data_IF_529004157125
#
_entry.id   IF_529004157125
#
_cell.length_a   1.000
_cell.length_b   1.000
_cell.length_c   1.000
_cell.angle_alpha   90.00
_cell.angle_beta   90.00
_cell.angle_gamma   90.00
#
_symmetry.space_group_name_H-M   'P 1'
#
loop_
_entity.id
_entity.type
_entity.pdbx_description
1 polymer ?
#
# COMPACT_ATOMS: atom_id res chain seq x y z
N UNK A 1 22.35 5.94 -1.01
CA UNK A 1 21.67 4.48 0.03
C UNK A 1 20.13 4.57 0.15
N UNK A 2 19.52 4.19 -0.77
CA UNK A 2 18.04 4.09 -0.57
C UNK A 2 17.59 3.76 0.87
N UNK A 3 16.66 3.47 1.65
CA UNK A 3 16.32 3.68 2.89
C UNK A 3 15.53 1.95 2.60
N UNK A 4 16.03 1.08 3.34
CA UNK A 4 15.35 -0.39 3.67
C UNK A 4 13.87 -0.16 3.67
N UNK A 5 13.51 -1.32 2.83
CA UNK A 5 11.76 -0.78 3.08
C UNK A 5 10.82 -1.11 4.52
N UNK A 6 10.28 -0.66 4.93
CA UNK A 6 9.57 -0.39 6.25
C UNK A 6 9.35 -1.72 6.86
N UNK A 7 8.05 -2.23 5.68
CA UNK A 7 7.20 -3.68 5.65
C UNK A 7 7.45 -3.71 4.00
N UNK A 8 7.27 -5.33 3.66
CA UNK A 8 7.06 -5.99 2.71
C UNK A 8 6.06 -6.99 2.88
N UNK A 9 5.50 -6.99 2.36
CA UNK A 9 3.84 -8.29 2.02
C UNK A 9 4.03 -8.85 0.56
N UNK A 10 3.56 -10.08 0.40
CA UNK A 10 3.79 -10.90 -0.41
C UNK A 10 2.01 -10.94 -0.82
N UNK A 11 1.52 -10.91 -2.29
CA UNK A 11 0.18 -11.11 -2.53
C UNK A 11 0.25 -12.60 -3.23
N UNK A 12 -1.42 -13.49 -3.60
CA UNK A 12 -1.53 -14.46 -3.96
C UNK A 12 -0.31 -14.22 -5.75
N UNK A 13 -0.58 -15.99 -5.57
CA UNK A 13 0.20 -16.14 -7.26
C UNK A 13 -0.93 -16.70 -8.44
N UNK A 14 -1.35 -15.84 -9.43
CA UNK A 14 -1.96 -16.41 -10.53
C UNK A 14 -1.33 -17.13 -11.46
N UNK A 15 -0.96 -18.14 -11.77
CA UNK A 15 -0.67 -18.91 -12.54
C UNK A 15 -0.97 -19.24 -14.21
N UNK A 16 -0.18 -18.72 -15.02
CA UNK A 16 -0.25 -18.96 -16.71
C UNK A 16 -1.67 -18.17 -17.39
N UNK A 17 -1.03 -16.57 -16.55
CA UNK A 17 -2.10 -15.43 -17.44
C UNK A 17 -1.46 -14.26 -17.29
N UNK A 18 -1.39 -13.32 -18.24
CA UNK A 18 -0.92 -11.88 -18.88
C UNK A 18 -2.17 -10.92 -18.41
N UNK A 19 -3.31 -11.69 -17.59
CA UNK A 19 -4.24 -10.90 -17.13
C UNK A 19 -4.65 -11.03 -15.48
N UNK A 20 -3.80 -11.21 -14.17
CA UNK A 20 -3.99 -12.07 -13.50
C UNK A 20 -5.34 -10.97 -12.52
N UNK A 21 -6.25 -11.57 -12.12
CA UNK A 21 -6.67 -11.03 -10.83
C UNK A 21 -6.47 -11.58 -9.84
N UNK A 22 -6.05 -10.89 -8.69
CA UNK A 22 -5.30 -11.22 -7.60
C UNK A 22 -6.29 -11.36 -6.26
N UNK A 23 -7.62 -10.00 -6.37
CA UNK A 23 -8.58 -9.76 -5.34
C UNK A 23 -7.73 -9.40 -3.76
N UNK A 24 -6.76 -9.14 -3.58
CA UNK A 24 -5.76 -9.15 -2.51
C UNK A 24 -6.01 -7.57 -1.98
N UNK A 25 -6.60 -7.88 -0.18
CA UNK A 25 -5.54 -6.69 0.33
C UNK A 25 -4.55 -6.67 1.36
N UNK A 26 -4.32 -5.59 1.55
CA UNK A 26 -3.25 -5.41 2.51
C UNK A 26 -3.22 -4.60 3.25
N UNK A 27 -2.55 -3.92 4.44
CA UNK A 27 -2.17 -3.15 5.03
C UNK A 27 -0.80 -3.04 5.87
N UNK A 28 -0.76 -1.80 6.36
CA UNK A 28 0.48 -1.90 6.92
C UNK A 28 0.34 -0.30 7.68
N UNK A 29 1.17 -0.81 8.69
CA UNK A 29 1.35 0.86 9.77
C UNK A 29 2.34 2.09 9.01
N UNK A 30 1.95 3.42 8.66
CA UNK A 30 2.81 4.18 8.59
C UNK A 30 2.89 5.26 9.76
N UNK A 31 4.49 5.94 10.14
CA UNK A 31 4.89 6.39 10.54
C UNK A 31 4.89 8.24 10.30
N UNK A 32 5.32 8.52 9.38
CA UNK A 32 5.35 9.63 8.47
C UNK A 32 4.82 9.79 7.10
N UNK A 33 3.10 10.05 6.74
CA UNK A 33 3.25 9.55 5.31
C UNK A 33 3.57 10.71 4.58
N UNK A 34 3.78 11.77 4.87
CA UNK A 34 4.15 12.79 4.07
C UNK A 34 5.83 12.79 3.47
N UNK A 35 6.13 11.31 4.08
CA UNK A 35 7.94 11.13 3.60
C UNK A 35 7.95 9.88 2.94
N UNK A 36 6.73 8.70 3.42
CA UNK A 36 6.76 7.91 2.70
C UNK A 36 6.45 7.65 1.51
N UNK A 37 6.47 6.37 1.02
CA UNK A 37 6.06 5.70 -0.70
C UNK A 37 5.72 3.97 -0.20
N UNK A 38 4.89 4.09 -1.05
CA UNK A 38 4.23 2.17 -1.46
C UNK A 38 4.93 2.24 -2.82
N UNK A 39 5.60 1.14 -2.94
CA UNK A 39 6.22 0.45 -3.99
C UNK A 39 5.42 -0.94 -3.98
N UNK A 40 4.99 -1.13 -4.95
CA UNK A 40 4.24 -2.13 -6.02
C UNK A 40 5.44 -2.55 -6.71
N UNK A 41 5.58 -4.00 -6.75
CA UNK A 41 6.31 -4.68 -7.90
C UNK A 41 5.50 -6.15 -8.05
N UNK A 42 5.69 -5.86 -9.50
CA UNK A 42 4.87 -7.02 -10.12
C UNK A 42 5.55 -8.08 -10.20
N UNK A 43 6.21 -9.59 -9.89
CA UNK A 43 6.83 -10.81 -10.52
C UNK A 43 6.62 -11.51 -10.47
N UNK A 44 7.15 -12.28 -11.99
CA UNK A 44 6.69 -13.98 -12.44
C UNK A 44 8.20 -14.70 -11.69
N UNK A 45 7.71 -15.77 -11.24
CA UNK A 45 8.72 -16.98 -10.54
C UNK A 45 9.72 -17.21 -11.57
N UNK A 46 9.77 -17.39 -12.56
CA UNK A 46 10.51 -17.71 -13.27
C UNK A 46 11.27 -16.49 -13.81
N UNK A 47 10.12 -15.51 -14.67
CA UNK A 47 11.16 -14.45 -15.19
C UNK A 47 11.57 -12.87 -14.19
N UNK A 48 11.26 -13.21 -12.77
CA UNK A 48 11.69 -12.10 -12.30
C UNK A 48 10.76 -10.96 -12.00
N UNK A 49 10.79 -9.71 -11.91
CA UNK A 49 10.63 -8.55 -12.24
C UNK A 49 9.81 -7.88 -13.28
N UNK A 50 8.60 -7.97 -13.76
CA UNK A 50 7.74 -7.38 -14.56
C UNK A 50 7.56 -6.38 -14.69
N UNK A 51 7.23 -5.59 -13.54
CA UNK A 51 7.71 -3.97 -13.53
C UNK A 51 7.15 -3.30 -11.97
N UNK A 52 7.19 -2.02 -12.18
CA UNK A 52 7.16 -1.51 -10.44
C UNK A 52 6.04 -0.40 -10.84
N UNK A 53 5.17 -0.30 -9.71
CA UNK A 53 4.81 1.21 -9.20
C UNK A 53 4.85 1.45 -8.07
N UNK A 54 5.31 3.28 -7.77
CA UNK A 54 5.75 3.75 -6.64
C UNK A 54 4.57 4.65 -6.46
N UNK A 55 3.91 4.70 -5.92
CA UNK A 55 3.01 5.81 -4.75
C UNK A 55 4.00 6.74 -3.96
N UNK A 56 4.06 8.13 -3.75
CA UNK A 56 4.17 8.77 -2.63
C UNK A 56 2.93 9.13 -2.00
N UNK A 57 3.04 8.82 -0.96
CA UNK A 57 1.75 8.77 -0.04
C UNK A 57 1.37 10.50 0.17
N UNK A 58 1.93 11.65 -0.20
CA UNK A 58 1.92 12.72 0.14
C UNK A 58 0.45 13.09 -1.20
N UNK A 59 0.27 12.25 -2.12
CA UNK A 59 -0.44 12.23 -3.25
C UNK A 59 -1.74 11.93 -2.52
N UNK A 60 -2.31 10.94 -1.90
CA UNK A 60 -3.22 10.28 -1.05
C UNK A 60 -3.78 11.14 -0.12
N UNK A 61 -2.89 11.79 0.64
CA UNK A 61 -2.97 13.11 1.77
C UNK A 61 -3.55 14.45 0.97
N UNK A 62 -3.41 14.43 -0.20
CA UNK A 62 -4.43 15.46 -1.36
C UNK A 62 -5.58 15.15 -2.00
N UNK A 63 -5.63 13.57 -2.02
CA UNK A 63 -6.55 13.28 -2.71
C UNK A 63 -8.06 13.16 -1.63
N UNK A 64 -9.39 12.87 -2.65
CA UNK A 64 -10.67 12.97 -1.57
C UNK A 64 -11.00 12.12 -1.08
N UNK A 65 -11.62 12.15 0.45
CA UNK A 65 -11.36 11.09 0.95
C UNK A 65 -10.29 10.49 1.10
N UNK A 66 -8.95 10.87 1.00
CA UNK A 66 -7.59 10.23 1.00
C UNK A 66 -7.21 8.51 0.53
N UNK A 67 -8.13 8.69 -0.18
CA UNK A 67 -8.32 7.21 -1.34
C UNK A 67 -7.81 7.64 -2.64
N UNK A 68 -7.27 6.90 -3.46
CA UNK A 68 -7.22 7.04 -4.93
C UNK A 68 -6.99 5.32 -5.30
N UNK A 69 -8.03 5.66 -6.60
CA UNK A 69 -8.33 4.37 -7.30
C UNK A 69 -8.05 4.37 -9.00
N UNK A 70 -7.47 3.28 -9.39
CA UNK A 70 -7.54 3.01 -10.97
C UNK A 70 -6.78 2.34 -11.58
N UNK A 71 -6.47 2.35 -12.94
CA UNK A 71 -5.52 2.02 -13.71
C UNK A 71 -3.87 2.50 -13.53
N UNK A 72 -2.78 1.93 -13.05
CA UNK A 72 -1.47 2.41 -12.72
C UNK A 72 -0.15 2.17 -13.69
N UNK A 73 0.27 2.53 -14.55
CA UNK A 73 1.47 2.03 -15.35
C UNK A 73 2.78 1.40 -14.66
N UNK A 74 3.11 0.64 -15.13
CA UNK A 74 3.89 -0.24 -14.74
C UNK A 74 5.50 0.66 -15.50
N UNK A 75 6.60 1.09 -14.12
CA UNK A 75 7.95 0.97 -14.80
C UNK A 75 8.33 -0.59 -14.82
N UNK A 76 8.82 -0.09 -16.37
CA UNK A 76 9.21 -2.00 -17.36
C UNK A 76 9.88 -1.57 -18.31
N UNK A 77 10.92 -2.01 -18.48
CA UNK A 77 11.35 -2.57 -19.65
C UNK A 77 10.09 -3.08 -20.70
N UNK A 78 9.88 -2.36 -21.91
CA UNK A 78 8.97 -2.47 -23.00
C UNK A 78 8.56 -4.04 -23.07
N UNK A 79 7.33 -4.78 -23.40
CA UNK A 79 6.18 -4.29 -23.42
C UNK A 79 5.94 -3.76 -21.74
N UNK A 80 5.25 -2.28 -21.25
CA UNK A 80 4.41 -1.85 -20.17
C UNK A 80 3.53 -2.48 -19.52
N UNK A 81 3.40 -3.00 -18.92
CA UNK A 81 2.24 -3.53 -18.22
C UNK A 81 1.68 -2.62 -16.97
N UNK A 82 0.23 -2.32 -16.77
CA UNK A 82 -0.65 -1.92 -15.73
C UNK A 82 -1.60 -2.40 -14.90
N UNK A 83 -1.62 -1.83 -13.83
CA UNK A 83 -1.84 -2.86 -12.73
C UNK A 83 -3.10 -1.83 -11.98
N UNK A 84 -4.30 -2.37 -11.62
CA UNK A 84 -5.44 -1.67 -10.85
C UNK A 84 -5.76 -2.00 -9.64
N UNK A 85 -5.51 -0.93 -8.86
CA UNK A 85 -5.00 -0.81 -7.14
C UNK A 85 -6.24 0.36 -6.71
N UNK A 86 -6.52 0.42 -5.76
CA UNK A 86 -6.97 1.43 -4.79
C UNK A 86 -6.31 1.57 -3.71
N UNK A 87 -5.66 2.62 -3.01
CA UNK A 87 -4.92 3.09 -2.15
C UNK A 87 -6.15 3.55 -1.11
N UNK A 88 -5.99 3.31 -0.07
CA UNK A 88 -6.92 4.32 1.17
C UNK A 88 -6.02 4.28 2.34
N UNK A 89 -5.79 5.70 2.63
CA UNK A 89 -4.65 6.06 4.05
C UNK A 89 -6.20 6.63 5.22
N UNK A 90 -5.62 5.74 6.60
CA UNK A 90 -6.41 6.21 7.28
C UNK A 90 -5.84 6.47 8.88
N UNK A 91 -6.39 7.46 9.31
CA UNK A 91 -5.86 7.98 10.44
C UNK A 91 -6.04 6.98 11.74
N UNK A 92 -4.84 6.71 12.32
CA UNK A 92 -5.13 5.46 13.57
C UNK A 92 -5.66 6.54 14.60
N UNK A 93 -6.88 6.63 15.63
CA UNK A 93 -7.22 7.13 16.61
C UNK A 93 -6.62 5.97 17.80
N UNK A 94 -6.39 6.48 18.70
CA UNK A 94 -6.44 5.64 19.93
C UNK A 94 -7.85 5.82 20.50
N UNK A 95 -8.34 4.45 21.22
CA UNK A 95 -9.07 4.85 21.93
C UNK A 95 -8.56 5.54 23.03
N UNK A 96 -9.78 6.93 22.93
CA UNK A 96 -9.79 7.87 24.33
C UNK A 96 -9.61 7.12 25.71
N UNK A 97 -8.56 7.01 26.16
CA UNK A 97 -8.92 6.44 27.97
C UNK A 97 -9.83 7.01 28.78
N UNK A 98 -11.20 5.96 28.91
CA UNK A 98 -12.36 5.99 29.76
C UNK A 98 -11.32 6.46 31.07
N UNK A 99 -11.15 7.37 31.43
CA UNK A 99 -10.69 8.12 32.39
C UNK A 99 -11.34 7.00 33.69
N UNK A 100 -10.04 6.57 34.33
CA UNK A 100 -10.99 5.65 35.30
C UNK A 100 -11.20 6.60 36.33
N UNK A 101 -12.21 7.58 36.75
CA UNK A 101 -12.80 8.38 37.60
C UNK A 101 -14.00 7.92 37.84
N UNK A 102 -13.44 6.71 38.77
CA UNK A 102 -13.99 5.76 39.69
C UNK A 102 -13.47 4.85 40.16
N UNK A 103 -12.75 5.09 41.39
CA UNK A 103 -13.19 5.18 42.46
C UNK A 103 -12.24 5.95 43.42
N UNK A 104 -12.42 6.95 43.66
CA UNK A 104 -12.01 8.14 44.99
C UNK A 104 -13.23 8.36 45.84
N UNK A 105 -13.73 7.33 46.29
CA UNK A 105 -15.25 7.46 47.15
C UNK A 105 -15.13 6.81 48.32
N UNK A 106 -14.98 7.69 49.23
CA UNK A 106 -14.53 7.74 50.99
C UNK A 106 -14.58 6.26 51.59
#
# INVERSE_FOLDING_TARGET
HLPEPTDCQSGPVCRNTATPQWRAKSSFLLEKPHKERVKITVKDKNHGCLGTFTLHLSDLLLAENLTMEGWHQLDASFPQGSVWIRFELRVLVPPRGVETLMDSGS
#
